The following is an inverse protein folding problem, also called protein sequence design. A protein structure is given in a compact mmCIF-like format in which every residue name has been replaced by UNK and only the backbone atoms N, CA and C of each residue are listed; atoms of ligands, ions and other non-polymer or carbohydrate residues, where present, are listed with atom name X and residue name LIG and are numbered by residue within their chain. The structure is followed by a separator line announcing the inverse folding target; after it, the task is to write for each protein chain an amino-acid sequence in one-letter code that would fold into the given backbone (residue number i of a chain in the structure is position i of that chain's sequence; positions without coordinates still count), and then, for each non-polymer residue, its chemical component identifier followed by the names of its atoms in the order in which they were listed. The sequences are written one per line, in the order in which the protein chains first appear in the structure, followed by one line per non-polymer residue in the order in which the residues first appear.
data_IF_021545053599
#
_entry.id   IF_021545053599
#
_cell.length_a   1.000
_cell.length_b   1.000
_cell.length_c   1.000
_cell.angle_alpha   90.00
_cell.angle_beta   90.00
_cell.angle_gamma   90.00
#
_symmetry.space_group_name_H-M   'P 1'
#
loop_
_entity.id
_entity.type
_entity.pdbx_description
1 polymer ?
#
# COMPACT_ATOMS: atom_id res chain seq x y z
N UNK A 1 7.68 20.48 10.85
CA UNK A 1 6.45 20.33 10.78
C UNK A 1 6.44 18.91 11.51
N UNK A 2 5.88 18.95 12.82
CA UNK A 2 5.38 17.24 13.31
C UNK A 2 4.66 16.29 12.31
N UNK A 3 5.10 15.32 11.63
CA UNK A 3 4.09 14.08 11.44
C UNK A 3 3.10 13.55 11.67
N UNK A 4 3.07 13.92 13.20
CA UNK A 4 1.93 13.11 13.71
C UNK A 4 0.86 14.28 13.81
N UNK A 5 1.38 15.28 14.15
CA UNK A 5 0.22 16.56 14.05
C UNK A 5 -0.16 16.95 12.86
N UNK A 6 0.74 16.78 11.97
CA UNK A 6 0.13 16.61 9.97
C UNK A 6 -0.98 16.08 9.48
N UNK A 7 -0.61 14.88 9.98
CA UNK A 7 -1.77 13.32 9.57
C UNK A 7 -2.84 13.60 10.57
N UNK A 8 -3.12 14.31 12.10
CA UNK A 8 -3.98 14.21 12.78
C UNK A 8 -5.16 15.25 11.90
N UNK A 9 -4.64 16.13 11.70
CA UNK A 9 -5.30 17.51 11.40
C UNK A 9 -5.77 17.37 9.62
N UNK A 10 -5.06 16.37 8.70
CA UNK A 10 -5.69 16.19 7.70
C UNK A 10 -6.44 14.94 7.80
N UNK A 11 -6.25 13.95 8.06
CA UNK A 11 -7.38 12.97 8.62
C UNK A 11 -8.39 12.75 9.56
N UNK A 12 -8.25 13.87 10.78
CA UNK A 12 -9.50 14.08 11.54
C UNK A 12 -9.76 15.33 11.77
N UNK A 13 -10.67 15.80 12.35
CA UNK A 13 -11.83 16.92 12.72
C UNK A 13 -11.94 16.97 14.43
N UNK A 14 -11.85 18.05 15.25
CA UNK A 14 -12.15 18.11 16.59
C UNK A 14 -13.80 18.19 16.22
N UNK A 15 -14.53 17.49 16.95
CA UNK A 15 -15.90 17.79 17.06
C UNK A 15 -16.35 18.51 18.46
N UNK A 16 -17.78 19.00 18.30
CA UNK A 16 -18.14 19.92 19.69
C UNK A 16 -17.80 19.31 21.04
N UNK A 17 -17.88 17.83 21.13
CA UNK A 17 -17.55 17.06 22.89
C UNK A 17 -15.89 16.90 22.68
N UNK A 18 -15.42 17.64 22.18
CA UNK A 18 -14.02 17.51 22.17
C UNK A 18 -13.28 16.11 21.33
N UNK A 19 -13.95 15.46 21.28
CA UNK A 19 -13.27 14.47 20.53
C UNK A 19 -12.93 14.77 19.02
N UNK A 20 -11.81 13.73 18.45
CA UNK A 20 -11.43 13.90 17.61
C UNK A 20 -12.51 12.62 16.50
N UNK A 21 -12.81 13.66 15.69
CA UNK A 21 -13.56 12.20 14.63
C UNK A 21 -12.68 11.76 12.99
N UNK A 22 -12.34 10.72 12.77
CA UNK A 22 -11.26 10.10 11.04
C UNK A 22 -12.46 11.02 10.55
N UNK A 23 -12.02 11.48 9.59
CA UNK A 23 -12.63 11.79 8.17
C UNK A 23 -13.35 10.60 7.28
N UNK A 24 -12.71 9.28 7.69
CA UNK A 24 -13.02 7.95 6.69
C UNK A 24 -14.60 7.80 6.82
N UNK A 25 -14.85 7.15 6.48
CA UNK A 25 -16.44 6.81 6.56
C UNK A 25 -16.46 5.61 7.01
N UNK A 26 -17.29 4.84 7.88
CA UNK A 26 -17.92 3.90 8.44
C UNK A 26 -17.84 2.42 7.42
N UNK A 27 -18.33 3.06 6.07
CA UNK A 27 -18.49 1.93 5.32
C UNK A 27 -17.32 1.07 4.70
N UNK A 28 -15.86 1.80 4.91
CA UNK A 28 -14.87 1.24 4.87
C UNK A 28 -14.41 0.00 5.88
N UNK A 29 -15.21 0.16 6.85
CA UNK A 29 -14.97 -1.17 7.89
C UNK A 29 -16.06 -2.60 7.73
N UNK A 30 -17.02 -2.05 6.41
CA UNK A 30 -17.39 -3.01 5.93
C UNK A 30 -16.93 -4.26 5.15
N UNK A 31 -17.16 -5.67 6.11
CA UNK A 31 -16.22 -6.86 4.96
C UNK A 31 -16.84 -6.82 3.89
N UNK A 32 -16.11 -7.26 2.90
CA UNK A 32 -16.62 -7.24 1.26
C UNK A 32 -17.54 -8.68 1.38
N UNK A 33 -18.35 -8.61 0.94
CA UNK A 33 -19.53 -10.13 0.39
C UNK A 33 -18.95 -11.59 -0.38
N UNK A 34 -17.40 -10.79 -1.32
CA UNK A 34 -17.17 -11.79 -2.33
C UNK A 34 -15.98 -12.22 -1.54
N UNK A 35 -15.96 -13.59 -2.05
CA UNK A 35 -14.65 -13.92 -1.37
C UNK A 35 -13.60 -14.07 -2.64
N UNK A 36 -12.38 -13.59 -2.33
CA UNK A 36 -10.81 -13.58 -2.79
C UNK A 36 -10.80 -14.63 -3.62
N UNK A 37 -10.08 -15.36 -4.62
CA UNK A 37 -9.84 -16.10 -5.60
C UNK A 37 -8.62 -15.91 -5.75
N UNK A 38 -7.43 -16.11 -5.51
CA UNK A 38 -6.18 -16.27 -6.18
C UNK A 38 -6.07 -16.61 -7.32
N UNK A 39 -6.41 -17.21 -8.12
CA UNK A 39 -6.48 -18.04 -9.78
C UNK A 39 -7.03 -17.11 -10.16
N UNK A 40 -8.13 -16.24 -9.90
CA UNK A 40 -8.98 -15.21 -10.65
C UNK A 40 -8.03 -13.82 -10.84
N UNK A 41 -7.79 -13.44 -9.56
CA UNK A 41 -6.48 -12.37 -9.67
C UNK A 41 -5.40 -12.96 -10.52
N UNK A 42 -4.74 -13.73 -10.29
CA UNK A 42 -3.56 -14.51 -11.57
C UNK A 42 -4.06 -14.03 -12.72
N UNK A 43 -5.10 -14.34 -13.16
CA UNK A 43 -5.46 -14.04 -14.67
C UNK A 43 -6.04 -12.70 -14.84
N UNK A 44 -6.50 -11.92 -14.31
CA UNK A 44 -6.54 -10.43 -14.04
C UNK A 44 -5.22 -9.70 -14.44
N UNK A 45 -4.20 -10.12 -13.67
CA UNK A 45 -2.60 -10.09 -13.58
C UNK A 45 -1.99 -10.09 -14.74
N UNK A 46 -2.29 -11.18 -15.44
CA UNK A 46 -2.06 -11.40 -16.98
C UNK A 46 -2.53 -10.69 -17.97
N UNK A 47 -3.61 -10.07 -17.75
CA UNK A 47 -4.21 -9.28 -18.59
C UNK A 47 -3.85 -7.52 -18.70
N UNK A 48 -2.84 -7.26 -17.80
CA UNK A 48 -2.55 -6.04 -17.76
C UNK A 48 -0.95 -5.33 -18.72
N UNK A 49 -1.20 -4.74 -19.22
CA UNK A 49 -0.69 -4.45 -20.47
C UNK A 49 -0.07 -3.35 -19.95
N UNK A 50 -0.07 -2.47 -19.23
CA UNK A 50 0.07 -0.65 -18.80
C UNK A 50 1.83 -1.59 -18.06
N UNK A 51 2.63 -0.87 -18.18
CA UNK A 51 3.28 -0.41 -17.41
C UNK A 51 3.21 -0.66 -15.94
N UNK A 52 3.93 -1.44 -15.01
CA UNK A 52 3.31 -1.78 -13.49
C UNK A 52 4.88 -1.40 -12.11
N UNK A 53 4.64 -0.42 -12.02
CA UNK A 53 5.49 -0.14 -10.39
C UNK A 53 5.31 -1.07 -9.17
N UNK A 54 5.79 -1.69 -9.15
CA UNK A 54 5.66 -2.53 -7.42
C UNK A 54 6.57 -1.82 -5.94
N UNK A 55 6.01 -1.03 -5.47
CA UNK A 55 7.10 -0.55 -4.63
C UNK A 55 6.85 -0.81 -3.29
N UNK A 56 8.26 -1.37 -2.89
CA UNK A 56 8.15 -2.18 -1.42
C UNK A 56 9.01 -1.27 -0.38
N UNK A 57 8.96 -1.42 0.81
CA UNK A 57 9.52 -0.75 2.33
C UNK A 57 10.10 -1.78 2.84
N UNK A 58 11.27 -1.23 3.47
CA UNK A 58 12.41 -2.45 3.42
C UNK A 58 11.38 -3.12 5.16
N UNK A 59 10.72 -2.12 5.81
CA UNK A 59 9.32 -2.96 6.74
C UNK A 59 8.33 -3.10 6.17
N UNK A 60 7.95 -4.45 5.30
CA UNK A 60 6.76 -3.96 4.45
C UNK A 60 5.75 -4.70 5.83
N UNK A 61 5.85 -5.02 7.10
CA UNK A 61 4.89 -5.42 8.10
C UNK A 61 4.20 -6.92 7.72
N UNK A 62 4.31 -7.26 6.29
CA UNK A 62 3.58 -8.64 6.13
C UNK A 62 3.87 -9.63 7.32
N UNK A 63 4.99 -9.93 8.29
CA UNK A 63 4.94 -10.97 8.89
C UNK A 63 3.86 -10.55 10.05
N UNK A 64 4.00 -9.36 10.63
CA UNK A 64 2.38 -8.89 11.53
C UNK A 64 1.16 -9.14 11.06
N UNK A 65 0.84 -8.60 9.76
CA UNK A 65 -0.48 -8.91 9.14
C UNK A 65 -0.81 -10.37 9.11
N UNK A 66 -0.06 -10.58 8.26
CA UNK A 66 -0.04 -12.48 7.91
C UNK A 66 -0.13 -13.50 8.72
N UNK A 67 1.52 -13.37 9.75
CA UNK A 67 1.52 -14.11 10.59
C UNK A 67 2.21 -15.35 9.79
N UNK A 68 2.93 -15.20 8.80
CA UNK A 68 3.51 -16.49 8.28
C UNK A 68 2.19 -17.24 7.58
N UNK A 69 0.96 -16.73 6.97
CA UNK A 69 0.16 -17.33 6.36
C UNK A 69 0.35 -17.06 4.87
N UNK A 70 0.84 -15.81 4.70
CA UNK A 70 1.59 -14.95 3.44
C UNK A 70 2.72 -14.22 3.30
N UNK A 71 3.50 -14.77 2.86
CA UNK A 71 5.09 -14.48 2.44
C UNK A 71 4.93 -13.23 1.71
N UNK A 72 6.40 -12.16 1.56
CA UNK A 72 7.02 -11.58 0.59
C UNK A 72 7.08 -12.58 -0.33
N UNK A 73 7.72 -13.56 -0.32
CA UNK A 73 8.05 -14.20 -1.59
C UNK A 73 7.20 -15.31 -2.20
N UNK A 74 6.27 -15.38 -1.68
CA UNK A 74 4.27 -15.21 -2.40
C UNK A 74 4.09 -14.13 -3.16
N UNK A 75 4.04 -13.01 -2.61
CA UNK A 75 3.95 -12.14 -3.14
C UNK A 75 4.17 -11.54 -4.82
N UNK A 76 5.74 -11.55 -4.66
CA UNK A 76 6.97 -11.83 -5.26
C UNK A 76 6.41 -12.34 -6.60
N UNK A 77 5.99 -14.14 -6.36
CA UNK A 77 5.25 -15.00 -7.37
C UNK A 77 4.48 -14.91 -7.88
N UNK A 78 3.26 -14.51 -7.26
CA UNK A 78 2.58 -14.07 -7.87
C UNK A 78 2.43 -12.43 -9.07
N UNK A 79 2.61 -11.42 -8.16
CA UNK A 79 3.60 -10.54 -9.14
C UNK A 79 4.30 -10.60 -10.55
N UNK A 80 4.80 -11.63 -10.78
CA UNK A 80 5.82 -12.56 -11.68
C UNK A 80 4.43 -12.63 -13.20
N UNK A 81 3.31 -12.65 -12.27
CA UNK A 81 2.32 -13.00 -13.54
C UNK A 81 1.88 -11.58 -14.56
N UNK A 82 2.31 -10.64 -13.55
CA UNK A 82 1.91 -9.46 -14.55
C UNK A 82 3.22 -8.95 -16.01
N UNK A 83 2.84 -9.00 -16.91
CA UNK A 83 3.73 -9.25 -17.89
C UNK A 83 4.86 -8.23 -17.99
N UNK A 84 4.75 -6.75 -17.27
CA UNK A 84 5.93 -5.78 -17.49
C UNK A 84 5.42 -5.45 -15.84
N UNK A 85 6.13 -5.65 -14.96
CA UNK A 85 6.58 -5.54 -13.44
C UNK A 85 7.99 -5.02 -13.15
N UNK A 86 8.21 -3.71 -12.84
CA UNK A 86 9.31 -3.67 -12.27
C UNK A 86 9.23 -3.33 -10.48
N UNK A 87 10.09 -3.66 -9.64
CA UNK A 87 9.74 -4.02 -8.51
C UNK A 87 11.49 -2.73 -7.82
N UNK A 88 10.68 -1.90 -7.23
CA UNK A 88 11.19 -0.65 -6.54
C UNK A 88 11.14 -0.92 -4.91
N UNK A 89 11.91 -0.84 -4.25
CA UNK A 89 12.58 -1.22 -2.97
C UNK A 89 12.98 0.46 -2.26
N UNK A 90 12.40 0.77 -1.33
CA UNK A 90 12.76 2.32 -0.36
C UNK A 90 13.15 1.59 0.94
N UNK A 91 14.44 1.85 1.48
CA UNK A 91 15.16 1.30 2.49
C UNK A 91 14.97 2.88 3.68
N UNK A 92 14.94 2.24 5.10
CA UNK A 92 14.24 2.83 6.14
C UNK A 92 12.85 3.69 6.07
N UNK A 93 12.14 2.95 5.43
CA UNK A 93 10.43 3.01 4.72
C UNK A 93 9.74 1.96 6.04
N UNK A 94 8.28 1.90 6.69
CA UNK A 94 7.52 1.14 7.18
C UNK A 94 6.39 0.99 5.61
N UNK A 95 5.61 0.07 6.49
CA UNK A 95 3.75 0.10 5.45
C UNK A 95 3.20 1.50 4.75
N UNK A 96 3.52 3.05 5.34
CA UNK A 96 3.42 4.22 4.74
C UNK A 96 4.42 4.57 4.36
N UNK A 97 5.15 3.67 3.53
CA UNK A 97 6.64 4.66 2.69
C UNK A 97 6.53 5.91 2.24
N UNK A 98 5.00 6.39 1.47
CA UNK A 98 5.27 7.65 1.13
C UNK A 98 5.21 8.60 2.20
N UNK A 99 4.86 8.14 3.44
CA UNK A 99 5.01 9.61 4.76
C UNK A 99 6.39 9.27 5.43
N UNK A 100 7.13 8.31 4.66
CA UNK A 100 8.53 8.08 5.43
C UNK A 100 9.59 8.54 5.12
N UNK A 101 9.19 8.56 3.51
CA UNK A 101 10.48 8.86 2.22
C UNK A 101 9.67 9.31 1.15
N UNK A 102 9.01 10.41 0.89
CA UNK A 102 8.26 10.75 -0.05
C UNK A 102 9.28 11.48 -0.56
N UNK A 103 10.40 12.17 -0.57
CA UNK A 103 11.28 12.30 -2.02
C UNK A 103 12.09 10.97 -2.51
N UNK A 104 12.10 9.95 -1.84
CA UNK A 104 12.95 8.79 -2.42
C UNK A 104 11.46 8.42 -3.69
N UNK A 105 10.02 8.07 -3.04
CA UNK A 105 9.29 7.30 -3.81
C UNK A 105 9.21 8.25 -4.83
N UNK A 106 8.80 9.57 -5.25
CA UNK A 106 8.41 10.29 -5.98
C UNK A 106 9.60 10.37 -7.26
N UNK A 107 11.24 10.50 -6.67
CA UNK A 107 12.22 10.12 -7.55
C UNK A 107 11.63 9.03 -8.39
N UNK A 108 11.57 8.10 -8.02
CA UNK A 108 11.60 6.60 -8.33
C UNK A 108 10.05 6.72 -9.14
N UNK A 109 9.00 7.07 -8.89
CA UNK A 109 7.75 6.90 -10.07
C UNK A 109 8.24 8.19 -10.96
N UNK A 110 8.86 9.27 -10.72
CA UNK A 110 9.22 9.79 -12.05
C UNK A 110 10.24 9.06 -12.69
N UNK A 111 11.01 8.12 -12.44
CA UNK A 111 11.82 7.54 -13.29
C UNK A 111 11.26 6.70 -14.09
N UNK A 112 10.18 5.93 -13.25
CA UNK A 112 9.08 5.29 -13.93
C UNK A 112 8.64 5.69 -15.45
N UNK A 113 7.83 6.94 -14.79
CA UNK A 113 6.98 7.30 -15.90
C UNK A 113 7.99 7.84 -17.07
N UNK A 114 9.30 8.52 -16.77
CA UNK A 114 10.00 9.14 -17.74
C UNK A 114 10.05 8.27 -18.93
#
# INVERSE_FOLDING_TARGET
EDKAAWLATHWARPEADGQWRILGEAAHKIVNANLYHVEEMLDIYQRITAPVLAVEASDNSMGLWYQGKYTLAEYHERLKSVPNVQVGHIADAGHMLHHDQPLALARMIESFIA
#
